data_IF_919941506715
#
_entry.id   IF_919941506715
#
_cell.length_a   1.000
_cell.length_b   1.000
_cell.length_c   1.000
_cell.angle_alpha   90.00
_cell.angle_beta   90.00
_cell.angle_gamma   90.00
#
_symmetry.space_group_name_H-M   'P 1'
#
loop_
_entity.id
_entity.type
_entity.pdbx_description
1 polymer ?
#
# COMPACT_ATOMS: atom_id res chain seq x y z
N UNK A 1 18.70 21.94 -16.70
CA UNK A 1 18.04 21.81 -15.20
C UNK A 1 16.70 22.56 -14.61
N UNK A 2 17.30 23.95 -14.34
CA UNK A 2 16.19 24.49 -14.04
C UNK A 2 15.17 24.38 -14.49
N UNK A 3 14.75 24.81 -16.07
CA UNK A 3 13.63 24.49 -16.75
C UNK A 3 13.27 23.25 -16.71
N UNK A 4 13.67 22.41 -17.10
CA UNK A 4 13.16 21.25 -16.90
C UNK A 4 12.36 20.68 -15.51
N UNK A 5 13.31 20.93 -14.24
CA UNK A 5 12.74 21.13 -12.52
C UNK A 5 11.09 21.95 -12.89
N UNK A 6 11.20 23.21 -13.19
CA UNK A 6 9.89 24.06 -13.48
C UNK A 6 8.98 23.26 -14.40
N UNK A 7 9.39 23.09 -15.35
CA UNK A 7 8.33 22.86 -16.36
C UNK A 7 8.03 21.79 -15.70
N UNK A 8 8.41 20.64 -15.46
CA UNK A 8 7.63 19.11 -14.96
C UNK A 8 6.85 19.28 -13.32
N UNK A 9 6.92 20.36 -12.69
CA UNK A 9 6.48 21.08 -11.54
C UNK A 9 5.45 21.34 -11.54
N UNK A 10 5.21 22.50 -12.80
CA UNK A 10 3.95 23.27 -12.67
C UNK A 10 3.45 22.61 -13.67
N UNK A 11 3.63 22.08 -14.72
CA UNK A 11 3.08 20.88 -15.56
C UNK A 11 1.98 19.97 -14.67
N UNK A 12 2.61 19.00 -14.00
CA UNK A 12 1.76 18.34 -12.85
C UNK A 12 0.98 18.87 -12.06
N UNK A 13 1.26 19.90 -11.61
CA UNK A 13 0.85 20.81 -10.49
C UNK A 13 -0.63 21.52 -11.07
N UNK A 14 -0.95 21.53 -11.97
CA UNK A 14 -2.41 22.20 -12.96
C UNK A 14 -3.66 21.14 -12.97
N UNK A 15 -3.32 19.83 -13.61
CA UNK A 15 -4.33 19.23 -13.85
C UNK A 15 -4.77 19.21 -12.43
N UNK A 16 -6.37 18.64 -12.17
CA UNK A 16 -7.21 18.70 -10.94
C UNK A 16 -7.22 17.20 -10.56
N UNK A 17 -7.01 15.91 -11.58
CA UNK A 17 -6.16 14.65 -10.95
C UNK A 17 -4.78 14.66 -10.97
N UNK A 18 -4.30 13.94 -9.41
CA UNK A 18 -3.05 13.79 -9.13
C UNK A 18 -2.61 12.98 -8.42
N UNK A 19 -1.39 11.68 -9.23
CA UNK A 19 -1.23 11.07 -8.57
C UNK A 19 0.52 11.31 -8.03
N UNK A 20 0.89 10.70 -6.70
CA UNK A 20 2.46 11.37 -6.31
C UNK A 20 3.06 11.25 -7.60
N UNK A 21 3.01 10.16 -8.25
CA UNK A 21 4.00 9.04 -9.12
C UNK A 21 4.68 10.31 -10.07
N UNK A 22 3.58 11.45 -10.57
CA UNK A 22 3.13 12.42 -11.79
C UNK A 22 4.93 13.26 -11.39
N UNK A 23 5.18 13.46 -10.17
CA UNK A 23 6.30 14.28 -9.82
C UNK A 23 7.56 14.01 -10.39
N UNK A 24 8.09 12.62 -10.37
CA UNK A 24 8.84 11.49 -10.36
C UNK A 24 9.79 11.74 -11.38
N UNK A 25 9.26 12.18 -12.55
CA UNK A 25 10.58 13.11 -13.54
C UNK A 25 11.41 14.81 -12.92
N UNK A 26 10.64 15.26 -12.04
CA UNK A 26 11.47 15.88 -10.93
C UNK A 26 12.72 15.90 -10.39
N UNK A 27 12.82 14.51 -10.11
CA UNK A 27 14.02 14.29 -9.39
C UNK A 27 15.35 14.36 -9.84
N UNK A 28 15.43 14.08 -11.06
CA UNK A 28 16.80 14.22 -11.88
C UNK A 28 17.36 15.45 -11.34
N UNK A 29 16.92 16.39 -12.38
CA UNK A 29 17.59 17.90 -12.25
C UNK A 29 17.48 18.12 -10.88
N UNK A 30 15.93 17.68 -9.75
CA UNK A 30 16.56 17.95 -7.97
C UNK A 30 17.90 17.50 -7.61
N UNK A 31 18.40 16.53 -8.14
CA UNK A 31 19.35 15.69 -7.44
C UNK A 31 20.98 16.54 -8.15
N UNK A 32 20.65 16.52 -9.42
CA UNK A 32 22.03 17.75 -9.69
C UNK A 32 21.61 19.11 -9.07
N UNK A 33 20.95 19.56 -8.43
CA UNK A 33 21.05 20.79 -7.52
C UNK A 33 21.60 20.88 -6.45
N UNK A 34 21.11 19.30 -5.83
CA UNK A 34 21.77 18.91 -4.63
C UNK A 34 22.99 18.55 -4.68
N UNK A 35 23.75 18.41 -5.63
CA UNK A 35 25.38 17.67 -5.92
C UNK A 35 26.21 19.07 -6.16
N UNK A 36 25.43 20.38 -6.72
CA UNK A 36 25.91 21.19 -6.79
C UNK A 36 25.79 22.14 -5.40
N UNK A 37 25.23 22.25 -4.87
CA UNK A 37 24.57 22.77 -3.57
C UNK A 37 25.67 21.54 -2.36
N UNK A 38 25.90 20.71 -2.50
CA UNK A 38 26.92 19.73 -1.35
C UNK A 38 28.26 20.26 -1.95
N UNK A 39 28.34 20.13 -3.26
CA UNK A 39 30.13 20.67 -3.57
C UNK A 39 30.42 21.49 -2.41
N UNK A 40 29.58 22.77 -3.31
CA UNK A 40 29.91 23.96 -2.29
C UNK A 40 29.98 23.82 -0.85
N UNK A 41 29.39 23.04 -0.59
CA UNK A 41 29.65 23.05 1.22
C UNK A 41 30.70 22.33 1.57
N UNK A 42 31.61 21.39 0.13
CA UNK A 42 32.43 20.55 0.63
C UNK A 42 33.55 21.30 1.18
N UNK A 43 33.86 22.07 -0.71
CA UNK A 43 35.02 23.68 -0.97
C UNK A 43 34.78 24.47 0.16
N UNK A 44 33.71 25.12 0.95
CA UNK A 44 33.48 26.04 1.93
C UNK A 44 34.55 25.84 3.59
N UNK A 45 34.97 26.26 3.60
CA UNK A 45 35.85 26.02 5.52
C UNK A 45 34.55 26.18 6.40
N UNK A 46 33.50 26.78 6.28
CA UNK A 46 32.51 27.39 6.86
C UNK A 46 31.40 26.71 6.94
N UNK A 47 30.61 25.51 8.28
CA UNK A 47 29.67 24.81 7.90
C UNK A 47 28.67 25.85 8.96
N UNK A 48 27.52 25.71 8.51
CA UNK A 48 26.54 26.17 9.17
C UNK A 48 26.15 25.67 10.59
N UNK A 49 25.35 25.88 11.42
CA UNK A 49 24.79 25.06 12.99
C UNK A 49 23.50 24.42 11.80
N UNK A 50 22.47 25.36 11.43
CA UNK A 50 21.59 24.87 10.87
C UNK A 50 21.78 23.59 9.94
N UNK A 51 23.09 23.36 8.91
CA UNK A 51 23.56 22.23 8.06
C UNK A 51 23.70 21.32 9.16
N UNK A 52 24.58 21.37 10.36
CA UNK A 52 24.98 20.87 11.15
C UNK A 52 24.13 19.81 11.29
N UNK A 53 22.94 19.92 11.92
CA UNK A 53 21.31 19.92 12.84
C UNK A 53 20.50 19.75 12.33
N UNK A 54 20.21 20.54 10.90
CA UNK A 54 18.75 20.05 10.61
C UNK A 54 18.65 18.43 10.04
N UNK A 55 19.42 18.09 9.60
CA UNK A 55 19.10 16.05 9.36
C UNK A 55 19.06 15.60 10.24
N UNK A 56 20.09 15.74 11.75
CA UNK A 56 20.21 14.83 12.71
C UNK A 56 18.27 15.11 13.44
N UNK A 57 17.63 16.61 13.86
CA UNK A 57 16.92 16.93 14.33
C UNK A 57 15.50 16.04 13.46
N UNK A 58 15.46 16.13 12.06
CA UNK A 58 14.33 15.45 11.14
C UNK A 58 14.50 14.14 11.63
N UNK A 59 15.33 13.49 11.87
CA UNK A 59 15.47 11.84 12.06
C UNK A 59 15.16 11.64 13.87
N UNK A 60 15.36 12.34 14.17
CA UNK A 60 14.62 12.41 15.82
C UNK A 60 13.21 12.85 15.83
N UNK A 61 12.79 13.38 15.50
CA UNK A 61 11.67 13.94 14.98
C UNK A 61 10.64 12.75 14.51
N UNK A 62 11.36 12.49 13.24
CA UNK A 62 10.88 10.95 12.12
C UNK A 62 10.76 9.48 13.67
N UNK A 63 11.87 9.62 14.39
CA UNK A 63 11.48 8.36 15.39
C UNK A 63 10.84 8.76 16.57
N UNK A 64 10.66 10.30 17.11
CA UNK A 64 9.83 10.31 17.70
C UNK A 64 8.31 9.77 17.39
N UNK A 65 7.99 10.60 15.86
CA UNK A 65 6.75 10.28 15.54
C UNK A 65 6.22 8.79 15.63
N UNK A 66 7.50 7.56 15.07
CA UNK A 66 7.20 6.32 14.65
C UNK A 66 6.49 6.02 16.43
N UNK A 67 6.99 6.40 17.50
CA UNK A 67 6.83 6.38 18.71
C UNK A 67 5.36 6.70 19.33
N UNK A 68 5.41 7.45 18.73
CA UNK A 68 3.85 8.76 19.15
C UNK A 68 2.65 7.95 18.77
N UNK A 69 2.81 7.39 17.13
CA UNK A 69 1.84 7.02 16.03
C UNK A 69 0.50 6.22 16.61
N UNK A 70 0.65 5.08 17.86
CA UNK A 70 -0.08 4.00 18.72
C UNK A 70 -1.72 5.39 19.24
N UNK A 71 -0.39 6.40 19.94
CA UNK A 71 -1.28 7.34 21.23
C UNK A 71 -2.08 8.04 20.37
N UNK A 72 -1.78 8.62 18.87
CA UNK A 72 -2.09 9.62 18.16
C UNK A 72 -3.54 8.81 17.48
N UNK A 73 -3.52 7.80 16.70
CA UNK A 73 -4.04 7.28 15.45
C UNK A 73 -4.83 6.45 15.80
N UNK A 74 -5.78 6.23 15.13
CA UNK A 74 -7.19 5.88 15.65
C UNK A 74 -7.16 4.52 15.75
N UNK A 75 -7.85 3.57 16.95
CA UNK A 75 -7.45 2.36 17.04
C UNK A 75 -7.81 1.46 16.51
N UNK A 76 -9.01 1.54 15.57
CA UNK A 76 -9.24 1.09 14.02
C UNK A 76 -8.15 0.89 12.90
N UNK A 77 -7.13 1.89 12.98
CA UNK A 77 -6.24 1.79 11.76
C UNK A 77 -4.86 0.84 12.39
N UNK A 78 -5.14 1.39 13.99
CA UNK A 78 -3.80 -0.09 14.69
C UNK A 78 -4.16 -1.36 15.40
N UNK A 79 -5.25 -1.93 14.50
CA UNK A 79 -5.92 -2.95 15.15
C UNK A 79 -4.72 -3.92 14.63
N UNK A 80 -4.29 -4.08 13.25
CA UNK A 80 -3.38 -5.13 12.52
C UNK A 80 -1.87 -4.59 12.40
N UNK A 81 -1.46 -3.47 13.26
CA UNK A 81 -0.65 -3.14 12.83
C UNK A 81 0.40 -3.73 13.79
N UNK A 82 1.79 -4.05 13.65
CA UNK A 82 2.68 -4.16 14.88
C UNK A 82 3.04 -3.67 15.42
N UNK A 83 2.34 -2.69 16.53
CA UNK A 83 3.04 -2.32 17.56
C UNK A 83 4.48 -2.15 18.05
N UNK A 84 5.08 -3.46 18.13
CA UNK A 84 6.07 -3.56 18.88
C UNK A 84 6.61 -3.53 17.84
N UNK A 85 6.92 -3.93 16.47
CA UNK A 85 7.81 -3.20 15.76
C UNK A 85 7.90 -1.93 15.08
N UNK A 86 6.68 -1.14 15.32
CA UNK A 86 6.52 -0.08 15.48
C UNK A 86 7.38 0.66 16.16
N UNK A 87 7.50 0.54 17.66
CA UNK A 87 8.21 0.70 18.77
C UNK A 87 9.69 0.19 19.02
N UNK A 88 10.11 -0.51 18.16
CA UNK A 88 11.53 -1.07 17.91
C UNK A 88 11.97 -0.32 16.50
N UNK A 89 11.46 -0.09 16.00
CA UNK A 89 11.72 1.24 14.93
C UNK A 89 12.38 2.40 14.96
N UNK A 90 11.50 3.17 15.88
CA UNK A 90 11.36 4.32 16.67
C UNK A 90 12.37 4.53 17.52
N UNK A 91 12.76 3.58 18.24
CA UNK A 91 13.63 3.17 19.91
C UNK A 91 15.22 3.07 18.97
N UNK A 92 15.08 2.38 17.49
CA UNK A 92 16.63 2.02 17.20
C UNK A 92 16.64 3.41 16.50
N UNK A 93 15.88 3.78 15.82
CA UNK A 93 16.29 5.06 15.22
C UNK A 93 16.90 6.28 16.33
N UNK A 94 15.93 6.65 17.33
CA UNK A 94 16.47 7.71 18.42
C UNK A 94 17.70 7.06 19.31
N UNK A 95 17.98 5.82 19.29
CA UNK A 95 19.20 5.64 19.89
C UNK A 95 19.91 5.85 18.96
N UNK A 96 20.32 4.92 17.47
CA UNK A 96 21.16 4.99 16.89
C UNK A 96 22.13 6.48 16.62
N UNK A 97 21.12 7.49 16.17
CA UNK A 97 21.06 8.86 16.07
C UNK A 97 21.76 9.68 17.02
N UNK A 98 21.01 9.51 18.57
CA UNK A 98 21.65 9.94 19.44
C UNK A 98 23.36 9.39 20.09
N UNK A 99 23.66 8.15 19.55
CA UNK A 99 24.89 7.62 19.83
C UNK A 99 25.86 8.14 18.47
N UNK A 100 25.07 8.40 17.05
CA UNK A 100 25.94 8.79 16.50
C UNK A 100 26.19 10.88 16.54
N UNK A 101 25.46 11.41 17.37
CA UNK A 101 25.28 12.67 17.91
C UNK A 101 26.69 12.99 18.76
N UNK A 102 26.63 11.83 19.82
CA UNK A 102 27.68 11.88 20.20
C UNK A 102 28.71 11.26 19.96
N UNK A 103 29.67 10.70 19.18
CA UNK A 103 30.40 10.54 18.43
C UNK A 103 30.88 11.50 17.60
N UNK A 104 29.79 12.12 17.06
CA UNK A 104 30.47 13.72 16.17
C UNK A 104 30.84 14.86 17.49
N UNK A 105 30.26 14.64 18.74
CA UNK A 105 30.66 16.26 19.32
C UNK A 105 31.74 15.71 20.13
N UNK A 106 32.29 13.76 20.31
CA UNK A 106 33.33 13.60 20.52
C UNK A 106 34.40 13.71 20.07
N UNK A 107 34.26 14.22 18.46
CA UNK A 107 35.01 14.40 17.34
C UNK A 107 35.82 13.04 16.73
N UNK A 108 35.06 12.07 16.93
CA UNK A 108 35.07 10.93 16.48
C UNK A 108 35.20 10.69 15.03
N UNK A 109 33.99 11.62 14.77
CA UNK A 109 33.82 11.76 13.28
C UNK A 109 33.21 12.47 12.31
N UNK A 110 33.43 13.08 10.61
CA UNK A 110 33.45 14.05 10.21
C UNK A 110 32.03 14.15 10.33
N UNK A 111 31.82 15.59 9.91
CA UNK A 111 30.26 16.30 9.45
C UNK A 111 29.82 15.36 8.79
N UNK A 112 30.74 15.44 7.42
CA UNK A 112 29.71 14.30 6.19
C UNK A 112 29.33 13.05 6.75
N UNK A 113 30.02 12.16 7.41
CA UNK A 113 29.71 10.85 8.03
C UNK A 113 28.56 11.02 8.79
N UNK A 114 28.15 12.19 10.00
CA UNK A 114 27.44 12.68 10.47
C UNK A 114 25.89 12.33 9.36
N UNK A 115 26.22 13.11 8.05
CA UNK A 115 25.16 13.89 7.55
C UNK A 115 24.52 12.61 6.67
N UNK A 116 25.41 11.72 5.92
CA UNK A 116 25.23 10.56 5.01
C UNK A 116 24.69 9.04 5.92
N UNK A 117 25.19 9.27 6.71
CA UNK A 117 24.33 8.02 7.68
C UNK A 117 23.48 8.25 8.15
N UNK A 118 22.67 9.91 8.60
CA UNK A 118 21.09 9.92 8.87
C UNK A 118 20.66 10.04 8.17
N UNK A 119 20.78 10.45 6.28
CA UNK A 119 20.44 10.77 5.29
C UNK A 119 19.70 8.71 5.03
N UNK A 120 20.90 8.03 4.70
CA UNK A 120 20.76 5.96 4.95
C UNK A 120 19.38 5.98 5.97
N UNK A 121 19.99 6.60 7.30
CA UNK A 121 18.83 5.96 8.20
C UNK A 121 17.61 7.09 7.86
N UNK A 122 17.23 7.85 7.60
CA UNK A 122 16.15 8.53 7.24
C UNK A 122 15.01 7.48 6.20
N UNK A 123 16.30 7.30 4.79
CA UNK A 123 15.15 6.28 4.00
C UNK A 123 14.87 5.36 4.07
N UNK A 124 16.27 4.46 4.81
CA UNK A 124 15.32 2.99 5.56
C UNK A 124 14.38 3.36 6.46
N UNK A 125 14.24 4.20 7.30
CA UNK A 125 12.92 4.12 8.28
C UNK A 125 11.96 3.95 7.71
N UNK A 126 11.60 5.41 6.77
CA UNK A 126 10.73 5.30 6.03
C UNK A 126 9.74 3.88 5.47
N UNK A 127 10.69 3.26 4.24
CA UNK A 127 10.35 2.39 3.85
C UNK A 127 10.42 1.01 4.41
N UNK A 128 10.80 0.91 5.96
CA UNK A 128 10.80 0.30 6.94
C UNK A 128 9.07 0.33 7.70
N UNK A 129 9.33 1.66 7.87
CA UNK A 129 7.47 2.10 8.42
C UNK A 129 6.30 1.86 7.49
N UNK A 130 6.44 2.12 6.21
CA UNK A 130 5.93 1.71 5.45
C UNK A 130 4.87 0.13 5.66
N UNK A 131 6.48 -0.97 5.43
CA UNK A 131 5.79 -2.49 5.30
C UNK A 131 5.05 -2.44 7.12
N UNK A 132 5.62 -1.92 8.06
CA UNK A 132 4.92 -2.11 9.21
C UNK A 132 3.25 -1.61 9.02
N UNK A 133 3.33 -0.40 8.53
CA UNK A 133 1.89 0.47 9.03
C UNK A 133 1.28 -0.48 7.39
N UNK A 134 1.50 -1.13 6.64
CA UNK A 134 1.19 -1.70 4.96
C UNK A 134 -0.42 -2.29 5.66
N UNK A 135 -1.00 -1.59 6.31
CA UNK A 135 -1.89 -3.11 6.87
C UNK A 135 -3.38 -3.11 4.73
N UNK A 136 -3.14 -3.00 3.92
CA UNK A 136 -3.67 -3.22 2.87
C UNK A 136 -3.19 -4.37 2.27
N UNK A 137 -1.82 -4.90 2.01
CA UNK A 137 -1.57 -5.65 1.78
C UNK A 137 -2.23 -7.24 2.28
N UNK A 138 -2.60 -8.00 0.95
CA UNK A 138 -3.34 -9.37 1.41
C UNK A 138 -2.18 -10.69 0.99
N UNK A 139 -0.72 -10.10 1.11
CA UNK A 139 -0.01 -11.28 0.90
C UNK A 139 -0.20 -12.46 2.06
N UNK A 140 -0.60 -12.23 3.08
CA UNK A 140 -0.65 -12.76 4.15
C UNK A 140 -2.46 -13.48 4.41
N UNK A 141 -3.12 -13.22 3.53
CA UNK A 141 -4.40 -13.36 3.90
C UNK A 141 -5.03 -14.45 2.56
N UNK A 142 -3.96 -15.15 2.56
CA UNK A 142 -4.78 -16.17 1.03
C UNK A 142 -4.92 -17.52 1.42
N UNK A 143 -4.99 -17.82 2.69
CA UNK A 143 -4.86 -19.36 3.44
C UNK A 143 -6.48 -20.00 2.62
N UNK A 144 -6.97 -19.43 2.78
CA UNK A 144 -7.99 -20.24 1.72
C UNK A 144 -7.65 -20.79 0.24
N UNK A 145 -6.69 -20.57 0.11
CA UNK A 145 -6.40 -20.95 -1.50
C UNK A 145 -6.68 -22.51 -1.73
N UNK A 146 -6.28 -23.15 0.01
CA UNK A 146 -6.50 -24.49 -0.13
C UNK A 146 -7.71 -25.15 -0.13
N UNK A 147 -8.56 -24.54 0.11
CA UNK A 147 -9.97 -24.75 -0.08
C UNK A 147 -10.90 -24.34 -2.14
N UNK A 148 -9.78 -24.02 -2.82
CA UNK A 148 -10.35 -23.52 -3.76
C UNK A 148 -9.75 -24.70 -5.23
N UNK A 149 -11.11 -25.02 -5.65
CA UNK A 149 -10.65 -26.40 -6.98
C UNK A 149 -10.11 -25.39 -7.88
N UNK A 150 -9.43 -26.32 -9.01
CA UNK A 150 -9.01 -25.85 -10.62
C UNK A 150 -10.32 -25.22 -11.07
N UNK A 151 -11.30 -25.60 -10.72
CA UNK A 151 -12.47 -25.04 -11.70
C UNK A 151 -13.33 -24.43 -11.03
N UNK A 152 -13.24 -24.04 -10.12
CA UNK A 152 -14.50 -23.19 -9.19
C UNK A 152 -14.37 -21.58 -9.17
N UNK A 153 -15.25 -21.27 -9.37
CA UNK A 153 -15.62 -19.37 -9.74
C UNK A 153 -15.29 -18.85 -8.52
N UNK A 154 -14.22 -17.96 -9.12
CA UNK A 154 -13.82 -16.73 -8.05
C UNK A 154 -14.59 -15.57 -8.23
N UNK A 155 -15.44 -15.05 -7.25
CA UNK A 155 -16.18 -13.94 -7.56
C UNK A 155 -16.08 -12.63 -6.49
N UNK A 156 -15.40 -11.53 -7.27
CA UNK A 156 -15.61 -10.15 -6.29
C UNK A 156 -16.82 -9.58 -6.48
N UNK A 157 -17.06 -9.62 -5.38
CA UNK A 157 -18.88 -8.31 -5.07
C UNK A 157 -17.80 -7.04 -4.89
N UNK A 158 -18.94 -6.30 -5.70
CA UNK A 158 -18.46 -4.50 -5.86
C UNK A 158 -17.08 -3.83 -5.01
N UNK A 159 -16.10 -4.94 -5.37
CA UNK A 159 -15.23 -4.72 -5.09
C UNK A 159 -13.90 -5.75 -5.65
N UNK A 160 -12.80 -4.79 -6.40
CA UNK A 160 -12.02 -5.33 -7.73
C UNK A 160 -11.26 -5.24 -6.01
N UNK A 161 -10.21 -6.56 -6.21
CA UNK A 161 -9.08 -6.98 -5.11
C UNK A 161 -7.95 -7.03 -6.11
N UNK A 162 -6.97 -6.18 -6.54
CA UNK A 162 -6.09 -5.99 -7.13
C UNK A 162 -5.06 -6.85 -6.98
N UNK A 163 -4.46 -7.31 -6.20
CA UNK A 163 -3.67 -8.39 -5.48
C UNK A 163 -4.17 -9.74 -5.24
N UNK A 164 -5.25 -10.26 -5.12
CA UNK A 164 -5.70 -11.52 -4.70
C UNK A 164 -5.68 -12.12 -6.03
N UNK A 165 -5.69 -12.13 -7.56
CA UNK A 165 -5.82 -12.71 -8.43
C UNK A 165 -4.16 -13.16 -8.61
N UNK A 166 -3.51 -12.17 -8.48
CA UNK A 166 -2.01 -12.46 -8.70
C UNK A 166 -1.47 -13.29 -7.10
N UNK A 167 -1.91 -13.20 -6.19
CA UNK A 167 -1.69 -13.73 -5.11
C UNK A 167 -2.05 -15.43 -4.92
N UNK A 168 -3.22 -15.44 -5.59
CA UNK A 168 -3.98 -16.82 -5.51
C UNK A 168 -3.30 -17.52 -7.52
N UNK A 169 -2.05 -16.85 -7.87
CA UNK A 169 -1.56 -17.28 -9.01
C UNK A 169 -2.95 -17.81 -10.21
N UNK A 170 -3.71 -17.16 -10.09
CA UNK A 170 -5.29 -17.20 -11.06
C UNK A 170 -5.00 -17.71 -12.58
N UNK A 171 -5.10 -18.57 -13.34
CA UNK A 171 -5.09 -18.42 -14.76
C UNK A 171 -6.33 -17.96 -15.51
N UNK A 172 -7.36 -17.77 -15.18
CA UNK A 172 -8.41 -17.64 -15.51
C UNK A 172 -9.04 -15.81 -15.08
N UNK A 173 -9.52 -15.09 -15.24
CA UNK A 173 -10.01 -14.52 -14.95
C UNK A 173 -11.14 -14.17 -13.34
N UNK A 174 -11.42 -13.25 -12.89
CA UNK A 174 -12.59 -13.53 -11.71
C UNK A 174 -13.81 -13.16 -12.85
N UNK A 175 -14.95 -13.29 -11.93
CA UNK A 175 -16.08 -13.24 -12.06
C UNK A 175 -16.13 -11.63 -11.16
N UNK A 176 -16.77 -10.57 -11.58
CA UNK A 176 -16.91 -9.16 -10.99
C UNK A 176 -18.36 -8.82 -11.37
N UNK A 177 -19.03 -8.82 -9.55
CA UNK A 177 -20.57 -8.27 -9.22
C UNK A 177 -20.60 -7.31 -9.07
N UNK A 178 -21.19 -6.38 -9.98
CA UNK A 178 -21.33 -4.50 -9.78
C UNK A 178 -22.39 -4.38 -10.57
N UNK A 179 -22.87 -3.20 -10.01
CA UNK A 179 -24.04 -2.25 -10.93
C UNK A 179 -23.52 -1.28 -12.16
N UNK A 180 -23.50 -2.58 -13.17
CA UNK A 180 -22.49 -2.29 -14.27
C UNK A 180 -23.42 -0.74 -15.82
N UNK A 181 -25.09 -0.33 -14.71
CA UNK A 181 -25.51 0.22 -15.74
C UNK A 181 -24.93 1.75 -14.88
N UNK A 182 -25.01 1.65 -13.69
CA UNK A 182 -24.67 3.14 -12.49
C UNK A 182 -23.33 2.76 -11.70
N UNK A 183 -22.03 2.23 -12.83
CA UNK A 183 -20.71 2.07 -12.50
C UNK A 183 -20.58 3.76 -12.06
N UNK A 184 -19.71 3.86 -10.74
CA UNK A 184 -19.46 4.87 -10.23
C UNK A 184 -18.25 5.46 -11.17
N UNK A 185 -18.48 7.23 -11.45
CA UNK A 185 -17.18 7.81 -11.97
C UNK A 185 -16.25 8.05 -11.26
N UNK A 186 -14.65 7.41 -11.85
CA UNK A 186 -13.36 7.15 -11.53
C UNK A 186 -13.44 5.58 -10.58
N UNK A 187 -14.48 4.41 -11.13
CA UNK A 187 -14.01 3.52 -10.45
C UNK A 187 -13.48 2.51 -11.16
N UNK A 188 -12.94 1.65 -10.66
CA UNK A 188 -12.71 0.09 -11.30
C UNK A 188 -13.66 -0.37 -12.14
N UNK A 189 -15.18 -0.62 -11.78
CA UNK A 189 -16.11 -1.00 -12.43
C UNK A 189 -16.34 0.04 -13.71
N UNK A 190 -16.22 0.80 -13.74
CA UNK A 190 -16.15 2.28 -15.18
C UNK A 190 -14.89 2.09 -15.74
N UNK A 191 -14.28 1.64 -14.90
CA UNK A 191 -12.68 1.28 -16.02
C UNK A 191 -12.81 0.08 -16.71
N UNK A 192 -13.27 -1.12 -16.18
CA UNK A 192 -13.80 -2.53 -16.57
C UNK A 192 -14.53 -2.28 -17.83
N UNK A 193 -15.77 -1.98 -17.50
CA UNK A 193 -16.37 -1.61 -18.26
C UNK A 193 -16.05 -0.92 -19.69
N UNK A 194 -15.33 0.00 -19.62
CA UNK A 194 -14.67 1.01 -20.59
C UNK A 194 -13.96 0.34 -21.43
N UNK A 195 -13.20 -1.09 -21.03
CA UNK A 195 -12.38 -1.75 -21.61
C UNK A 195 -13.01 -2.92 -22.18
N UNK A 196 -14.33 -2.72 -22.22
CA UNK A 196 -15.65 -4.05 -22.94
C UNK A 196 -15.60 -3.42 -23.91
N UNK A 197 -15.24 -1.91 -24.56
CA UNK A 197 -15.15 -1.11 -26.39
C UNK A 197 -14.50 -2.36 -26.94
N UNK A 198 -13.10 -2.44 -26.15
CA UNK A 198 -11.25 -3.36 -26.76
C UNK A 198 -11.98 -4.96 -26.69
N UNK A 199 -12.75 -5.12 -25.94
CA UNK A 199 -12.65 -7.10 -25.41
C UNK A 199 -13.89 -7.09 -25.12
N UNK A 200 -14.89 -6.77 -25.95
CA UNK A 200 -16.59 -7.51 -25.58
C UNK A 200 -16.67 -8.81 -25.23
N UNK A 201 -16.16 -9.71 -25.79
CA UNK A 201 -16.04 -10.87 -25.54
C UNK A 201 -15.72 -11.39 -23.88
N UNK A 202 -15.42 -10.33 -23.37
CA UNK A 202 -14.78 -10.56 -21.43
C UNK A 202 -16.66 -9.72 -21.02
N UNK A 203 -17.42 -9.06 -21.39
CA UNK A 203 -18.44 -9.44 -20.62
C UNK A 203 -18.94 -10.45 -20.32
N UNK A 204 -18.78 -11.73 -20.37
CA UNK A 204 -19.10 -13.04 -19.42
C UNK A 204 -18.48 -12.76 -18.07
N UNK A 205 -17.27 -12.60 -17.76
CA UNK A 205 -17.07 -12.35 -16.40
C UNK A 205 -17.90 -11.00 -16.01
N UNK A 206 -18.88 -10.58 -16.13
CA UNK A 206 -19.32 -9.35 -15.55
C UNK A 206 -21.09 -9.15 -14.95
N UNK A 207 -21.21 -10.22 -14.01
CA UNK A 207 -22.13 -10.27 -13.30
C UNK A 207 -23.20 -9.33 -12.64
N UNK A 208 -23.85 -9.16 -12.62
CA UNK A 208 -24.83 -8.92 -12.28
C UNK A 208 -25.49 -9.46 -10.48
N UNK A 209 -26.34 -8.40 -9.58
CA UNK A 209 -26.19 -9.32 -8.24
C UNK A 209 -27.27 -10.55 -8.67
N UNK A 210 -28.53 -10.30 -9.32
CA UNK A 210 -29.66 -11.26 -10.15
C UNK A 210 -28.93 -12.87 -10.33
N UNK A 211 -27.41 -12.53 -11.01
CA UNK A 211 -27.05 -13.54 -11.70
C UNK A 211 -26.30 -14.42 -10.50
N UNK A 212 -25.24 -13.61 -9.31
CA UNK A 212 -25.05 -13.73 -8.75
C UNK A 212 -25.98 -14.72 -7.66
N UNK A 213 -26.67 -14.43 -7.46
CA UNK A 213 -28.44 -15.21 -6.81
C UNK A 213 -28.51 -16.55 -7.52
N UNK A 214 -28.72 -16.28 -8.78
CA UNK A 214 -29.01 -16.96 -9.48
C UNK A 214 -28.34 -18.33 -9.64
N UNK A 215 -27.05 -18.08 -9.88
CA UNK A 215 -25.80 -19.05 -9.40
C UNK A 215 -25.35 -20.38 -7.66
N UNK A 216 -26.05 -18.92 -6.90
CA UNK A 216 -25.91 -19.54 -5.83
C UNK A 216 -27.19 -20.48 -5.71
N UNK A 217 -28.06 -19.80 -6.28
CA UNK A 217 -29.87 -20.74 -6.14
C UNK A 217 -29.45 -22.54 -6.61
N UNK A 218 -29.36 -22.35 -7.70
CA UNK A 218 -28.43 -23.58 -8.67
C UNK A 218 -27.82 -24.44 -8.02
N UNK A 219 -27.51 -23.85 -7.00
CA UNK A 219 -26.02 -25.27 -6.04
C UNK A 219 -24.81 -24.97 -6.39
N UNK A 220 -24.34 -23.89 -7.52
CA UNK A 220 -23.10 -24.25 -7.73
C UNK A 220 -22.34 -23.89 -6.98
N UNK A 221 -20.77 -24.52 -6.80
CA UNK A 221 -19.89 -24.54 -5.68
C UNK A 221 -18.84 -22.93 -6.47
N UNK A 222 -18.57 -22.32 -5.33
CA UNK A 222 -18.01 -20.87 -6.30
C UNK A 222 -17.53 -20.07 -4.84
N UNK A 223 -16.99 -19.62 -4.83
CA UNK A 223 -16.10 -18.91 -3.98
C UNK A 223 -16.18 -16.78 -3.73
N UNK A 224 -17.26 -16.47 -3.43
CA UNK A 224 -17.09 -14.79 -3.50
C UNK A 224 -16.09 -14.06 -2.24
N UNK A 225 -15.54 -13.18 -2.95
CA UNK A 225 -15.15 -11.90 -1.89
C UNK A 225 -15.51 -11.02 -2.12
N UNK A 226 -16.03 -10.00 -0.95
CA UNK A 226 -16.44 -8.87 -0.68
C UNK A 226 -15.90 -8.57 0.65
N UNK A 227 -15.49 -7.00 0.13
CA UNK A 227 -15.27 -6.48 1.46
C UNK A 227 -15.54 -6.39 2.64
N UNK A 228 -14.98 -6.75 4.04
CA UNK A 228 -15.22 -7.16 5.08
C UNK A 228 -16.06 -6.93 5.82
N UNK A 229 -17.71 -7.40 6.00
CA UNK A 229 -18.94 -6.59 6.43
C UNK A 229 -19.97 -6.06 4.83
N UNK A 230 -19.20 -6.25 3.91
CA UNK A 230 -20.42 -6.08 3.15
C UNK A 230 -21.09 -6.88 2.62
N UNK A 231 -21.08 -8.24 2.85
CA UNK A 231 -22.29 -8.94 2.19
C UNK A 231 -22.22 -10.08 2.98
N UNK A 232 -24.03 -10.42 3.16
CA UNK A 232 -24.49 -10.67 4.03
C UNK A 232 -25.78 -11.89 3.18
N UNK A 233 -25.07 -12.77 3.10
CA UNK A 233 -25.83 -14.46 2.46
C UNK A 233 -26.73 -14.49 3.15
N UNK A 234 -27.71 -14.14 3.00
CA UNK A 234 -29.30 -14.89 3.80
C UNK A 234 -29.57 -16.47 3.33
N UNK A 235 -28.03 -17.05 3.27
CA UNK A 235 -28.12 -18.46 2.78
C UNK A 235 -27.88 -20.05 3.35
N UNK A 236 -28.84 -20.93 3.30
CA UNK A 236 -28.55 -21.94 4.85
C UNK A 236 -26.37 -22.65 4.32
N UNK A 237 -26.39 -22.43 3.82
CA UNK A 237 -24.75 -23.28 3.73
C UNK A 237 -23.91 -22.12 3.18
N UNK A 238 -23.46 -21.63 3.81
CA UNK A 238 -22.18 -20.99 3.57
C UNK A 238 -20.87 -20.90 4.34
N UNK A 239 -19.83 -21.19 4.32
CA UNK A 239 -18.91 -21.20 4.97
C UNK A 239 -18.35 -19.74 5.24
N UNK A 240 -17.78 -18.82 5.77
CA UNK A 240 -17.50 -17.44 5.86
C UNK A 240 -15.68 -17.85 6.72
N UNK A 241 -14.80 -16.91 6.14
CA UNK A 241 -13.63 -17.10 6.51
C UNK A 241 -13.32 -15.29 6.47
N UNK A 242 -13.06 -14.56 7.66
CA UNK A 242 -13.06 -13.64 7.49
C UNK A 242 -11.47 -13.31 7.73
N UNK A 243 -10.97 -11.93 7.01
CA UNK A 243 -10.18 -11.26 6.73
C UNK A 243 -10.02 -9.93 6.97
N UNK A 244 -9.13 -9.65 7.25
CA UNK A 244 -8.75 -7.92 7.85
C UNK A 244 -9.09 -6.88 6.66
N UNK A 245 -9.35 -7.05 5.22
CA UNK A 245 -9.20 -6.29 4.02
C UNK A 245 -10.66 -7.13 3.49
N UNK A 246 -11.26 -8.06 3.51
CA UNK A 246 -12.30 -9.15 3.16
C UNK A 246 -12.64 -9.73 3.78
N UNK A 247 -13.72 -10.74 3.55
CA UNK A 247 -14.78 -11.65 3.51
C UNK A 247 -14.83 -12.18 2.43
N UNK A 248 -14.62 -13.80 2.40
CA UNK A 248 -14.43 -14.92 1.87
C UNK A 248 -15.50 -15.84 2.15
N UNK A 249 -16.47 -16.42 1.25
CA UNK A 249 -17.46 -16.89 1.78
C UNK A 249 -17.43 -18.36 0.59
N UNK A 250 -17.57 -19.23 1.16
CA UNK A 250 -17.61 -20.44 0.23
C UNK A 250 -19.20 -21.05 0.64
N UNK A 251 -20.06 -21.02 -0.62
CA UNK A 251 -20.63 -21.90 -1.11
C UNK A 251 -20.60 -23.03 -1.94
N UNK A 252 -21.87 -23.81 -1.30
CA UNK A 252 -21.76 -25.28 -1.82
C UNK A 252 -20.87 -26.20 -1.93
N UNK A 253 -20.14 -25.98 -1.18
CA UNK A 253 -18.50 -26.83 -0.69
C UNK A 253 -18.79 -28.23 -0.85
N UNK A 254 -17.82 -28.64 -1.73
CA UNK A 254 -17.52 -30.28 -2.08
C UNK A 254 -16.50 -31.09 -0.97
N UNK A 255 -15.97 -30.58 -0.18
CA UNK A 255 -15.90 -31.15 0.22
C UNK A 255 -14.07 -30.83 0.87
N UNK A 256 -12.95 -31.79 1.88
CA UNK A 256 -13.54 -31.53 3.07
C UNK A 256 -13.81 -30.42 4.33
N UNK A 257 -14.55 -31.21 5.03
CA UNK A 257 -14.57 -30.13 6.36
C UNK A 257 -13.44 -30.83 7.19
N UNK A 258 -12.39 -29.79 7.43
CA UNK A 258 -12.19 -30.03 8.51
C UNK A 258 -11.98 -29.30 9.74
N UNK A 259 -12.51 -30.16 10.75
CA UNK A 259 -12.69 -29.66 12.20
C UNK A 259 -12.08 -28.18 12.76
#
# INVERSE_FOLDING_TARGET
>A
MLIWFVSVTTFFSIPPSKLAGYILPATPPLAVFIAIMVDRVLTSNKINRFQTWATPVLVLVVGVAFISLPFTARPKNLLYVNITALYSLGAGILIFSVLLIFYYLKQRISYFTLMFSMAIMLCMSVSLGVRILDVQNNANQVSFQKNITANMPIVFYHNYFYDVPFLLNLQKPVYLVDDWENASQDSSSQQLKDGLIFEPERRQYLWSDSILDQKIKSGEALVVLARSNSFNPHYANVQVLHYRNYDVYFFNNIGPVQK
#
